data_IF_979968546556
#
_entry.id   IF_979968546556
#
_cell.length_a   1.000
_cell.length_b   1.000
_cell.length_c   1.000
_cell.angle_alpha   90.00
_cell.angle_beta   90.00
_cell.angle_gamma   90.00
#
_symmetry.space_group_name_H-M   'P 1'
#
loop_
_entity.id
_entity.type
_entity.pdbx_description
1 polymer ?
#
# COMPACT_ATOMS: atom_id res chain seq x y z
N UNK A 1 -1.64 0.83 19.49
CA UNK A 1 -2.00 1.98 19.82
C UNK A 1 -2.19 2.51 18.50
N UNK A 2 -3.32 2.48 17.87
CA UNK A 2 -3.55 3.10 16.81
C UNK A 2 -3.43 4.84 16.24
N UNK A 3 -1.79 5.35 15.92
CA UNK A 3 -1.15 6.34 16.39
C UNK A 3 -2.24 7.41 14.62
N UNK A 4 -3.28 7.73 15.13
CA UNK A 4 -4.05 8.64 13.94
C UNK A 4 -3.98 9.58 14.24
N UNK A 5 -3.11 10.50 13.67
CA UNK A 5 -3.00 12.46 13.66
C UNK A 5 -1.73 12.36 13.57
N UNK A 6 -0.25 11.96 13.53
CA UNK A 6 0.40 12.04 13.43
C UNK A 6 1.49 12.34 12.07
N UNK A 7 1.38 13.88 12.03
CA UNK A 7 1.99 14.07 10.91
C UNK A 7 3.30 12.96 10.24
N UNK A 8 3.29 12.60 9.30
CA UNK A 8 4.77 11.26 8.86
C UNK A 8 4.89 12.02 7.52
N UNK A 9 6.51 12.78 7.60
CA UNK A 9 7.42 13.63 6.65
C UNK A 9 7.09 12.95 5.10
N UNK A 10 6.80 11.71 5.47
CA UNK A 10 6.40 10.64 4.13
C UNK A 10 4.85 10.41 4.26
N UNK A 11 3.52 10.65 3.24
CA UNK A 11 2.47 10.02 3.61
C UNK A 11 2.48 8.22 3.41
N UNK A 12 1.86 7.87 3.83
CA UNK A 12 1.39 6.57 3.43
C UNK A 12 1.26 5.78 1.92
N UNK A 13 0.23 6.89 1.22
CA UNK A 13 -0.39 6.70 -0.07
C UNK A 13 1.41 6.70 -0.74
N UNK A 14 2.30 7.84 -0.85
CA UNK A 14 3.49 7.79 -1.01
C UNK A 14 4.54 6.71 -1.07
N UNK A 15 4.52 6.45 0.01
CA UNK A 15 5.41 5.47 0.60
C UNK A 15 5.07 3.69 -0.03
N UNK A 16 3.14 3.76 -0.32
CA UNK A 16 2.91 2.57 -0.89
C UNK A 16 3.56 2.50 -2.43
N UNK A 17 2.95 3.68 -3.61
CA UNK A 17 3.38 3.81 -4.46
C UNK A 17 5.04 3.91 -4.80
N UNK A 18 5.78 4.31 -3.93
CA UNK A 18 7.93 3.92 -4.01
C UNK A 18 7.97 2.76 -3.67
N UNK A 19 6.73 1.87 -2.91
CA UNK A 19 7.47 0.31 -2.59
C UNK A 19 6.91 -0.57 -4.17
N UNK A 20 5.80 0.07 -4.58
CA UNK A 20 5.49 -1.17 -5.61
C UNK A 20 5.97 -0.36 -6.95
N UNK A 21 6.86 0.69 -7.07
CA UNK A 21 7.94 0.90 -7.86
C UNK A 21 9.38 0.05 -7.68
N UNK A 22 9.85 0.17 -6.50
CA UNK A 22 10.67 -0.98 -6.47
C UNK A 22 10.67 -2.42 -6.70
N UNK A 23 9.61 -2.77 -5.97
CA UNK A 23 8.83 -4.21 -6.84
C UNK A 23 8.46 -4.56 -8.26
N UNK A 24 8.92 -3.39 -9.22
CA UNK A 24 8.27 -3.83 -10.48
C UNK A 24 7.35 -3.64 -10.67
N UNK A 25 6.43 -3.20 -9.87
CA UNK A 25 5.02 -2.57 -10.16
C UNK A 25 3.94 -3.34 -9.88
N UNK A 26 4.15 -4.50 -9.14
CA UNK A 26 3.73 -5.54 -8.70
C UNK A 26 3.88 -6.29 -7.22
N UNK A 27 2.74 -6.03 -6.41
CA UNK A 27 3.35 -7.02 -4.95
C UNK A 27 1.73 -7.57 -4.60
N UNK A 28 1.82 -8.23 -3.11
CA UNK A 28 0.70 -9.14 -2.62
C UNK A 28 0.42 -7.69 -1.58
N UNK A 29 -1.04 -7.65 -1.11
CA UNK A 29 -1.06 -6.92 -0.06
C UNK A 29 -0.14 -7.48 1.47
N UNK A 30 -0.38 -8.43 1.70
CA UNK A 30 0.71 -8.95 2.27
C UNK A 30 2.13 -8.55 2.57
N UNK A 31 2.69 -8.88 1.34
CA UNK A 31 4.20 -8.11 1.04
C UNK A 31 4.19 -7.18 1.81
N UNK A 32 3.40 -6.00 0.79
CA UNK A 32 3.90 -4.59 0.64
C UNK A 32 3.26 -4.21 2.63
N UNK A 33 2.16 -4.84 3.57
CA UNK A 33 2.37 -4.49 4.46
C UNK A 33 3.14 -5.08 5.24
N UNK A 34 3.97 -6.26 5.22
CA UNK A 34 5.37 -6.11 5.96
C UNK A 34 6.54 -5.39 5.55
N UNK A 35 6.21 -4.90 4.57
CA UNK A 35 7.23 -3.73 3.76
C UNK A 35 7.11 -2.49 4.52
N UNK A 36 5.94 -2.21 4.69
CA UNK A 36 5.69 -0.94 5.25
C UNK A 36 6.17 -0.39 7.06
N UNK A 37 5.84 -1.95 7.45
CA UNK A 37 6.02 -1.82 9.16
C UNK A 37 7.51 -2.10 9.15
N UNK A 38 8.22 -2.58 7.94
CA UNK A 38 9.78 -2.50 8.27
C UNK A 38 10.63 -1.09 8.19
N UNK A 39 9.63 -0.24 7.17
CA UNK A 39 10.29 1.08 7.28
C UNK A 39 9.54 1.89 8.24
N UNK A 40 8.46 2.57 8.51
CA UNK A 40 7.74 2.84 9.40
C UNK A 40 7.19 2.39 11.21
N UNK A 41 7.09 0.96 10.86
CA UNK A 41 7.24 0.40 12.29
C UNK A 41 5.64 -0.19 12.68
N UNK A 42 5.82 -1.00 13.54
CA UNK A 42 4.53 -2.03 13.79
C UNK A 42 3.07 -1.10 13.68
N UNK A 43 3.15 0.54 13.56
CA UNK A 43 1.94 0.98 13.43
C UNK A 43 1.08 1.16 12.66
N UNK A 44 1.29 0.55 11.57
CA UNK A 44 0.77 0.25 9.96
C UNK A 44 -0.11 -0.90 10.46
N UNK A 45 -1.88 -0.60 10.54
CA UNK A 45 -2.61 -1.71 10.72
C UNK A 45 -3.34 -2.19 9.42
N UNK A 46 -3.42 -3.04 8.95
CA UNK A 46 -4.38 -3.37 7.89
C UNK A 46 -5.50 -2.71 7.48
N UNK A 47 -6.40 -1.82 8.57
CA UNK A 47 -7.36 -1.20 7.99
C UNK A 47 -6.72 0.31 7.49
N UNK A 48 -5.36 0.59 7.69
CA UNK A 48 -5.13 1.68 6.94
C UNK A 48 -4.22 1.66 5.95
N UNK A 49 -3.61 0.47 5.87
CA UNK A 49 -3.42 -0.29 4.42
C UNK A 49 -4.69 -0.24 3.45
N UNK A 50 -5.89 -1.21 3.84
CA UNK A 50 -6.88 -1.01 3.45
C UNK A 50 -7.59 0.52 2.70
N UNK A 51 -7.73 1.74 3.89
CA UNK A 51 -8.19 2.83 3.57
C UNK A 51 -7.31 3.78 2.25
N UNK A 52 -5.53 3.38 2.53
CA UNK A 52 -4.52 3.67 1.66
C UNK A 52 -4.91 3.06 0.40
N UNK A 53 -5.02 2.07 0.02
CA UNK A 53 -4.90 1.61 -1.14
C UNK A 53 -6.49 1.86 -1.53
N UNK A 54 -8.09 1.68 -0.94
CA UNK A 54 -8.79 2.71 -1.60
C UNK A 54 -8.62 3.95 -2.14
N UNK A 55 -8.07 4.70 -1.55
CA UNK A 55 -7.98 6.36 -2.27
C UNK A 55 -6.71 6.63 -3.32
N UNK A 56 -5.84 5.12 -3.24
CA UNK A 56 -4.95 4.92 -4.91
C UNK A 56 -5.48 4.52 -5.53
N UNK A 57 -6.34 3.64 -5.71
CA UNK A 57 -7.47 2.70 -6.59
C UNK A 57 -8.43 3.74 -7.52
N UNK A 58 -8.80 4.86 -6.10
CA UNK A 58 -10.38 5.39 -6.86
C UNK A 58 -9.21 6.70 -7.73
N UNK A 59 -7.92 7.41 -7.28
CA UNK A 59 -7.40 7.96 -7.86
C UNK A 59 -6.49 7.77 -8.63
N UNK A 60 -6.72 6.43 -9.49
CA UNK A 60 -6.66 5.61 -10.44
C UNK A 60 -4.96 5.29 -10.49
N UNK A 61 -4.19 5.24 -9.27
CA UNK A 61 -2.81 5.15 -8.94
C UNK A 61 -2.26 3.70 -9.17
N UNK A 62 -3.37 2.85 -9.10
CA UNK A 62 -3.12 1.41 -8.64
C UNK A 62 -4.58 0.74 -9.42
N UNK A 63 -4.15 -0.70 -9.11
CA UNK A 63 -5.17 -1.49 -9.47
C UNK A 63 -5.12 -2.48 -8.42
N UNK A 64 -6.21 -3.03 -7.93
CA UNK A 64 -6.68 -4.09 -6.70
C UNK A 64 -7.23 -4.94 -7.19
N UNK A 65 -6.77 -6.37 -7.27
CA UNK A 65 -7.40 -7.64 -7.86
C UNK A 65 -7.43 -8.58 -6.78
N UNK A 66 -8.14 -10.04 -6.63
CA UNK A 66 -8.16 -11.25 -5.92
C UNK A 66 -8.94 -12.44 -6.59
N UNK A 67 -8.70 -13.64 -5.71
CA UNK A 67 -7.52 -13.51 -5.34
C UNK A 67 -6.82 -15.28 -5.91
N UNK A 68 -5.59 -14.84 -5.80
CA UNK A 68 -4.76 -16.13 -5.50
C UNK A 68 -4.30 -16.41 -4.64
N UNK A 69 -5.02 -17.48 -3.76
CA UNK A 69 -5.01 -18.02 -2.29
C UNK A 69 -5.62 -17.09 -1.32
N UNK A 70 -6.35 -16.33 -1.37
CA UNK A 70 -6.53 -15.47 -0.42
C UNK A 70 -5.85 -13.98 -0.33
N UNK A 71 -4.96 -13.87 -1.20
CA UNK A 71 -4.01 -12.68 -1.28
C UNK A 71 -4.70 -11.43 -2.32
N UNK A 72 -4.74 -10.56 -2.02
CA UNK A 72 -5.01 -9.51 -3.21
C UNK A 72 -3.32 -8.83 -3.91
N UNK A 73 -3.50 -8.61 -4.88
CA UNK A 73 -2.33 -8.10 -5.87
C UNK A 73 -2.87 -6.89 -6.11
N UNK A 74 -1.30 -6.00 -6.15
CA UNK A 74 -1.53 -4.46 -6.08
C UNK A 74 -0.57 -4.38 -7.15
N UNK A 75 -0.82 -3.86 -8.45
CA UNK A 75 -0.45 -3.58 -9.04
C UNK A 75 -0.41 -2.04 -9.60
N UNK A 76 0.59 -1.18 -9.95
CA UNK A 76 0.72 0.32 -10.34
C UNK A 76 -0.19 0.47 -11.97
N UNK A 77 -1.13 1.31 -11.88
CA UNK A 77 -1.33 1.84 -13.23
C UNK A 77 -0.14 2.46 -14.34
N UNK A 78 0.23 2.05 -15.28
CA UNK A 78 1.00 2.20 -16.35
C UNK A 78 0.46 3.35 -16.53
N UNK A 79 1.41 4.73 -16.94
CA UNK A 79 0.95 5.81 -17.43
C UNK A 79 0.36 5.31 -19.02
N UNK A 80 -0.64 6.01 -19.85
CA UNK A 80 -0.58 5.55 -21.03
C UNK A 80 -0.11 6.47 -21.58
#
# INVERSE_FOLDING_TARGET
>A
MSLKGIWRPRPLETLVVELLQKKGGTITDTELLDMLRSLVGDGVSFPELNRTLMNLEIAGLIYVSGPVRGKRRIELKKKS
#
